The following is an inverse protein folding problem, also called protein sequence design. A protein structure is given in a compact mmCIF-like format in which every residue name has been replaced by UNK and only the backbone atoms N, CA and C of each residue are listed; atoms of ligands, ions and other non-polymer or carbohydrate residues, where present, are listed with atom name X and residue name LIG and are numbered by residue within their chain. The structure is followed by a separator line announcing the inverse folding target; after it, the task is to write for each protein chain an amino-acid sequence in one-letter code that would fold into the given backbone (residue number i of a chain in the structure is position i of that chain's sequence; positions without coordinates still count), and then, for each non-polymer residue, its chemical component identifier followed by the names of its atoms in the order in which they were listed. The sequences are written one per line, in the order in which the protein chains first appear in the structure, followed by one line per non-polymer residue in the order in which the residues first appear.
data_IF_839831861408
#
_entry.id   IF_839831861408
#
_cell.length_a   1.000
_cell.length_b   1.000
_cell.length_c   1.000
_cell.angle_alpha   90.00
_cell.angle_beta   90.00
_cell.angle_gamma   90.00
#
_symmetry.space_group_name_H-M   'P 1'
#
loop_
_entity.id
_entity.type
_entity.pdbx_description
1 polymer ?
#
# COMPACT_ATOMS: atom_id res chain seq x y z
N UNK A 1 -0.84 22.23 -25.86
CA UNK A 1 -1.63 22.12 -24.91
C UNK A 1 -0.68 21.10 -23.41
N UNK A 2 -1.16 22.31 -22.22
CA UNK A 2 -0.22 21.56 -21.26
C UNK A 2 -0.97 20.77 -20.38
N UNK A 3 -0.36 19.74 -19.88
CA UNK A 3 -0.36 18.95 -18.69
C UNK A 3 -0.08 19.00 -17.28
N UNK A 4 -0.92 19.25 -16.65
CA UNK A 4 -0.47 20.06 -15.06
C UNK A 4 -1.52 19.09 -14.12
N UNK A 5 -1.63 18.36 -13.62
CA UNK A 5 -2.60 17.70 -12.75
C UNK A 5 -2.04 18.65 -10.81
N UNK A 6 -1.26 19.02 -10.33
CA UNK A 6 -0.81 19.44 -9.34
C UNK A 6 -0.80 20.83 -9.22
N UNK A 7 -1.29 21.67 -8.28
CA UNK A 7 -1.19 23.37 -7.98
C UNK A 7 0.45 22.81 -7.13
N UNK A 8 1.60 23.54 -7.74
CA UNK A 8 2.63 23.98 -6.92
C UNK A 8 2.41 25.18 -6.14
N UNK A 9 3.39 25.11 -5.08
CA UNK A 9 4.04 26.36 -4.48
C UNK A 9 5.51 26.35 -3.65
N UNK A 10 6.34 27.26 -3.43
CA UNK A 10 7.10 27.49 -3.29
C UNK A 10 8.35 26.43 -2.79
N UNK A 11 7.48 24.98 -2.27
CA UNK A 11 8.02 24.02 -1.29
C UNK A 11 7.49 22.81 -2.11
N UNK A 12 6.98 22.92 -2.97
CA UNK A 12 6.68 21.39 -4.17
C UNK A 12 5.33 21.58 -4.48
N UNK A 13 4.48 20.37 -4.64
CA UNK A 13 2.74 20.29 -4.71
C UNK A 13 2.47 20.63 -3.33
N UNK A 14 1.27 20.74 -4.03
CA UNK A 14 0.02 21.38 -2.62
C UNK A 14 -0.66 19.60 -2.54
N UNK A 15 -0.21 19.73 -0.73
CA UNK A 15 -1.17 18.29 -0.44
C UNK A 15 -2.40 18.59 0.09
N UNK A 16 -2.98 17.36 -0.66
CA UNK A 16 -4.52 17.50 -0.15
C UNK A 16 -4.80 16.91 1.58
N UNK A 17 -5.57 17.17 1.97
CA UNK A 17 -6.22 17.13 3.56
C UNK A 17 -5.72 15.67 3.90
N UNK A 18 -4.78 15.70 4.61
CA UNK A 18 -4.54 14.36 5.41
C UNK A 18 -3.52 13.79 4.76
N UNK A 19 -2.97 14.11 3.47
CA UNK A 19 -1.91 13.72 2.77
C UNK A 19 -0.56 13.91 3.20
N UNK A 20 0.68 12.59 2.96
CA UNK A 20 1.35 12.56 3.97
C UNK A 20 2.33 12.12 2.87
N UNK A 21 3.60 12.89 2.42
CA UNK A 21 4.63 12.48 1.69
C UNK A 21 5.46 10.64 2.67
N UNK A 22 4.86 9.64 1.72
CA UNK A 22 5.71 8.33 2.20
C UNK A 22 7.03 8.41 1.95
N UNK A 23 7.45 8.67 0.53
CA UNK A 23 8.36 8.74 0.18
C UNK A 23 8.70 9.73 -0.95
N UNK A 24 10.01 10.31 -0.54
CA UNK A 24 10.41 11.12 -1.77
C UNK A 24 11.27 10.71 -2.61
N UNK A 25 11.75 10.63 -3.77
CA UNK A 25 13.14 10.69 -4.75
C UNK A 25 13.26 11.25 -5.89
N UNK A 26 14.76 11.99 -5.14
CA UNK A 26 15.20 12.95 -5.83
C UNK A 26 16.25 12.89 -7.03
N UNK A 27 16.49 11.61 -7.34
CA UNK A 27 17.44 10.51 -8.09
C UNK A 27 17.06 11.42 -9.54
N UNK A 28 17.79 10.80 -10.61
CA UNK A 28 17.43 10.73 -11.65
C UNK A 28 16.51 9.97 -12.18
N UNK A 29 14.91 10.57 -12.35
CA UNK A 29 13.69 9.50 -12.33
C UNK A 29 13.11 10.28 -13.77
N UNK A 30 13.36 9.39 -14.87
CA UNK A 30 12.45 9.71 -16.22
C UNK A 30 10.81 9.04 -15.49
N UNK A 31 9.45 10.15 -16.73
CA UNK A 31 8.52 9.65 -16.25
C UNK A 31 7.78 9.89 -17.56
N UNK A 32 7.22 8.44 -18.44
CA UNK A 32 6.44 8.44 -19.92
C UNK A 32 4.99 8.45 -19.47
N UNK A 33 4.41 8.90 -20.10
CA UNK A 33 3.18 8.48 -20.18
C UNK A 33 2.82 8.26 -21.68
N UNK A 34 2.07 6.97 -22.15
CA UNK A 34 1.69 6.65 -23.07
C UNK A 34 0.40 6.13 -23.37
N UNK A 35 -0.23 5.77 -24.58
CA UNK A 35 -1.17 4.75 -24.89
C UNK A 35 -0.61 3.21 -24.63
N UNK A 36 -0.97 2.34 -24.07
CA UNK A 36 -0.66 0.91 -23.60
C UNK A 36 -0.94 0.49 -25.33
N UNK A 37 0.23 -0.86 -25.42
CA UNK A 37 0.50 -1.13 -27.18
C UNK A 37 -1.03 -2.00 -27.74
N UNK A 38 -1.63 -2.07 -26.60
CA UNK A 38 -2.68 -2.90 -27.61
C UNK A 38 -3.66 -1.87 -27.73
N UNK A 39 -3.93 -0.59 -27.38
CA UNK A 39 -4.90 -0.52 -27.64
C UNK A 39 -4.19 1.13 -28.29
N UNK A 40 -3.30 1.07 -29.00
CA UNK A 40 -2.41 2.08 -30.14
C UNK A 40 -3.02 1.96 -31.29
N UNK A 41 -3.69 1.00 -31.81
CA UNK A 41 -4.41 1.37 -33.11
C UNK A 41 -5.83 1.28 -33.00
N UNK A 42 -6.27 1.94 -31.65
CA UNK A 42 -8.08 1.97 -31.93
C UNK A 42 -8.58 2.94 -31.02
N UNK A 43 -7.24 3.86 -30.94
CA UNK A 43 -7.42 5.15 -29.37
C UNK A 43 -5.96 6.05 -30.33
N UNK A 44 -6.84 7.51 -29.55
CA UNK A 44 -5.78 8.57 -30.35
C UNK A 44 -4.55 8.80 -29.75
N UNK A 45 -3.13 9.15 -30.70
CA UNK A 45 -2.08 9.26 -30.06
C UNK A 45 -2.00 9.70 -28.65
N UNK A 46 -1.36 9.50 -27.65
CA UNK A 46 -0.94 10.34 -26.75
C UNK A 46 0.12 10.01 -26.63
N UNK A 47 1.21 10.63 -26.14
CA UNK A 47 2.36 10.07 -25.51
C UNK A 47 3.04 11.89 -24.77
N UNK A 48 3.69 11.48 -23.52
CA UNK A 48 4.13 12.69 -23.22
C UNK A 48 5.12 12.33 -22.15
N UNK A 49 6.56 12.85 -21.65
CA UNK A 49 7.35 12.55 -21.19
C UNK A 49 8.74 13.49 -20.50
N UNK A 50 9.09 13.46 -19.65
CA UNK A 50 10.32 14.03 -18.92
C UNK A 50 11.60 12.85 -18.80
N UNK A 51 12.60 13.39 -18.67
CA UNK A 51 13.73 12.37 -18.78
C UNK A 51 14.27 12.71 -17.50
N UNK A 52 13.90 13.57 -16.56
CA UNK A 52 14.47 14.09 -15.27
C UNK A 52 13.25 14.45 -14.42
N UNK A 53 12.81 14.52 -13.12
CA UNK A 53 11.98 14.43 -12.12
C UNK A 53 12.12 14.39 -10.92
N UNK A 54 11.46 14.48 -10.00
CA UNK A 54 11.12 14.51 -8.23
C UNK A 54 10.36 13.74 -8.77
N UNK A 55 10.33 12.16 -7.92
CA UNK A 55 9.07 11.24 -7.35
C UNK A 55 8.74 11.31 -6.03
N UNK A 56 7.25 11.48 -5.99
CA UNK A 56 6.55 11.32 -4.80
C UNK A 56 5.20 10.29 -4.52
N UNK A 57 5.35 9.58 -3.44
CA UNK A 57 4.48 8.92 -2.91
C UNK A 57 3.97 9.18 -1.82
N UNK A 58 2.66 9.85 -1.60
CA UNK A 58 1.80 9.62 -0.59
C UNK A 58 1.17 8.86 -0.41
N UNK A 59 0.61 8.96 1.06
CA UNK A 59 -0.67 7.80 1.30
C UNK A 59 -2.17 8.01 0.20
N UNK A 60 -1.97 9.14 -0.39
CA UNK A 60 -3.26 8.76 -1.51
C UNK A 60 -2.56 8.78 -2.91
N UNK A 61 -1.84 9.23 -3.41
CA UNK A 61 -1.03 9.47 -4.84
C UNK A 61 0.22 9.04 -5.06
N UNK A 62 0.55 8.84 -6.23
CA UNK A 62 1.82 9.20 -7.09
C UNK A 62 1.69 10.49 -7.76
N UNK A 63 2.35 11.29 -7.63
CA UNK A 63 2.98 12.54 -7.92
C UNK A 63 4.33 12.62 -8.60
N UNK A 64 4.79 13.51 -9.84
CA UNK A 64 5.91 13.41 -10.59
C UNK A 64 5.67 15.27 -11.01
N UNK A 65 7.01 15.45 -10.57
CA UNK A 65 7.35 16.42 -10.60
C UNK A 65 8.82 16.56 -12.02
N UNK A 66 8.76 16.99 -13.03
CA UNK A 66 9.36 17.28 -13.88
C UNK A 66 10.85 18.29 -13.07
N UNK A 67 11.92 18.27 -13.41
CA UNK A 67 13.08 19.11 -13.35
C UNK A 67 13.47 20.41 -14.28
N UNK A 68 12.32 20.38 -15.32
CA UNK A 68 12.20 21.06 -16.21
C UNK A 68 11.07 21.10 -16.57
N UNK A 69 10.13 22.05 -17.01
CA UNK A 69 8.69 21.67 -18.04
C UNK A 69 9.48 21.06 -19.47
N UNK A 70 8.99 20.00 -20.30
CA UNK A 70 9.20 19.61 -21.35
C UNK A 70 8.40 20.38 -22.75
N UNK A 71 9.13 20.74 -23.46
CA UNK A 71 8.63 21.05 -24.79
C UNK A 71 7.55 20.13 -25.42
N UNK A 72 6.45 20.98 -26.49
CA UNK A 72 4.87 20.80 -26.91
C UNK A 72 5.08 18.64 -26.93
N UNK A 73 4.16 17.79 -26.39
CA UNK A 73 3.30 18.49 -25.06
C UNK A 73 3.86 19.00 -24.37
N UNK A 74 3.68 19.82 -23.02
CA UNK A 74 4.24 20.77 -22.22
C UNK A 74 3.91 19.87 -21.02
N UNK A 75 4.68 19.02 -20.63
CA UNK A 75 4.28 18.19 -19.18
C UNK A 75 4.97 18.90 -18.28
N UNK A 76 4.11 19.69 -17.00
CA UNK A 76 4.58 19.86 -16.38
C UNK A 76 4.33 19.38 -14.51
N UNK A 77 3.48 18.28 -14.51
CA UNK A 77 3.43 17.33 -13.63
C UNK A 77 2.90 16.25 -14.04
N UNK A 78 2.87 14.75 -13.09
CA UNK A 78 2.10 14.04 -13.00
C UNK A 78 1.57 13.51 -11.97
N UNK A 79 0.09 13.71 -11.73
CA UNK A 79 -0.51 13.06 -10.37
C UNK A 79 -1.67 12.37 -10.86
N UNK A 80 -1.81 11.34 -9.97
CA UNK A 80 -3.05 9.74 -9.81
C UNK A 80 -3.02 8.93 -9.04
N UNK A 81 -4.31 8.86 -8.24
CA UNK A 81 -4.50 8.06 -6.93
C UNK A 81 -3.70 6.92 -7.45
N UNK A 82 -3.26 5.70 -5.84
CA UNK A 82 -3.05 5.26 -6.00
C UNK A 82 -3.59 4.42 -6.04
N UNK A 83 -4.65 4.17 -6.28
CA UNK A 83 -5.88 2.47 -6.88
C UNK A 83 -6.18 3.03 -8.18
N UNK A 84 -5.50 4.00 -8.75
CA UNK A 84 -6.01 4.04 -9.92
C UNK A 84 -5.13 3.15 -10.77
N UNK A 85 -3.80 2.87 -10.34
CA UNK A 85 -3.17 1.79 -11.22
C UNK A 85 -3.24 0.57 -11.07
N UNK A 86 -2.62 -0.24 -11.85
CA UNK A 86 -3.07 -1.52 -12.29
C UNK A 86 -1.91 -2.03 -12.86
N UNK A 87 -2.01 -3.60 -12.32
CA UNK A 87 -0.77 -4.40 -13.26
C UNK A 87 1.09 -4.10 -13.03
N UNK A 88 0.90 -3.39 -11.99
CA UNK A 88 2.69 -2.94 -11.87
C UNK A 88 3.38 -4.04 -11.83
N UNK A 89 4.34 -3.85 -12.75
CA UNK A 89 5.80 -4.59 -12.92
C UNK A 89 7.02 -3.97 -13.37
N UNK A 90 8.13 -4.70 -12.52
CA UNK A 90 9.15 -3.89 -12.73
C UNK A 90 10.04 -4.70 -13.40
N UNK A 91 11.31 -4.17 -14.49
CA UNK A 91 12.10 -5.12 -14.70
C UNK A 91 13.36 -4.35 -15.22
N UNK A 92 14.64 -4.62 -15.06
CA UNK A 92 15.74 -4.29 -15.33
C UNK A 92 16.40 -3.77 -16.92
N UNK A 93 17.02 -3.32 -17.29
CA UNK A 93 18.12 -3.03 -18.24
C UNK A 93 19.31 -2.76 -17.96
N UNK A 94 20.38 -3.41 -18.49
CA UNK A 94 21.90 -3.36 -18.37
C UNK A 94 22.32 -1.92 -19.03
N UNK A 95 21.66 -0.79 -19.58
CA UNK A 95 21.81 0.16 -20.57
C UNK A 95 21.15 0.98 -19.41
N UNK A 96 19.95 0.92 -19.28
CA UNK A 96 18.66 2.21 -19.10
C UNK A 96 18.38 2.22 -17.28
N UNK A 97 19.34 1.28 -16.49
CA UNK A 97 18.59 0.98 -14.97
C UNK A 97 17.24 0.37 -15.02
N UNK A 98 16.58 0.56 -13.50
CA UNK A 98 15.12 -0.41 -12.93
C UNK A 98 14.22 0.87 -13.67
N UNK A 99 13.45 -0.01 -14.11
CA UNK A 99 12.02 0.01 -15.25
C UNK A 99 11.00 -0.50 -14.13
N UNK A 100 9.87 0.72 -13.94
CA UNK A 100 8.61 0.15 -13.20
C UNK A 100 7.46 1.01 -13.98
N UNK A 101 6.82 0.19 -14.36
CA UNK A 101 5.54 -0.02 -15.43
C UNK A 101 4.17 -0.31 -14.34
N UNK A 102 2.80 0.72 -14.94
CA UNK A 102 1.50 0.23 -14.63
C UNK A 102 0.86 0.99 -15.23
N UNK A 103 -0.37 0.55 -15.57
CA UNK A 103 -1.48 1.31 -16.15
C UNK A 103 -2.34 1.49 -14.99
N UNK A 104 -2.67 2.98 -16.09
CA UNK A 104 -3.15 3.99 -14.95
C UNK A 104 -4.60 4.24 -15.58
N UNK A 105 -5.82 4.58 -14.79
CA UNK A 105 -7.09 4.82 -15.13
C UNK A 105 -7.33 6.52 -15.28
N UNK A 106 -7.54 7.20 -16.03
CA UNK A 106 -7.81 8.50 -16.18
C UNK A 106 -8.57 9.10 -15.35
N UNK A 107 -8.67 9.92 -14.93
CA UNK A 107 -9.88 10.78 -13.78
C UNK A 107 -10.10 11.86 -14.91
N UNK A 108 -11.22 12.49 -14.87
CA UNK A 108 -12.20 13.33 -15.31
C UNK A 108 -11.42 14.88 -14.50
N UNK A 109 -10.88 15.60 -16.38
CA UNK A 109 -10.44 17.06 -15.67
C UNK A 109 -8.91 16.89 -15.79
N UNK A 110 -8.19 15.71 -15.96
CA UNK A 110 -6.75 14.84 -16.19
C UNK A 110 -6.21 15.33 -17.23
N UNK A 111 -6.68 16.40 -18.51
CA UNK A 111 -6.25 16.66 -19.21
C UNK A 111 -5.34 15.62 -20.20
N UNK A 112 -6.04 14.26 -19.69
CA UNK A 112 -5.79 12.78 -20.72
C UNK A 112 -7.49 12.59 -21.65
N UNK A 113 -6.75 12.32 -23.38
CA UNK A 113 -8.22 12.23 -23.85
C UNK A 113 -9.43 11.35 -23.60
N UNK A 114 -10.42 11.46 -23.16
CA UNK A 114 -11.54 11.09 -22.15
C UNK A 114 -11.76 9.82 -23.66
N UNK A 115 -11.31 9.34 -24.20
CA UNK A 115 -11.47 8.29 -25.02
C UNK A 115 -10.56 7.12 -24.85
N UNK A 116 -9.46 7.50 -23.93
CA UNK A 116 -8.29 6.76 -23.25
C UNK A 116 -9.02 6.13 -22.20
N UNK A 117 -9.18 4.65 -22.08
CA UNK A 117 -9.59 4.15 -21.50
C UNK A 117 -7.83 3.57 -19.46
N UNK A 118 -7.60 3.40 -20.51
CA UNK A 118 -5.95 3.49 -19.45
C UNK A 118 -5.08 4.31 -20.41
N UNK A 119 -3.73 4.20 -19.79
CA UNK A 119 -2.62 4.61 -19.94
C UNK A 119 -1.31 3.97 -19.50
N UNK A 120 -0.90 3.43 -20.09
CA UNK A 120 0.79 3.09 -19.35
C UNK A 120 1.49 4.56 -19.09
N UNK A 121 1.87 4.50 -18.04
CA UNK A 121 2.81 4.96 -16.42
C UNK A 121 4.15 4.28 -16.73
N UNK A 122 5.68 4.80 -17.54
CA UNK A 122 6.51 4.30 -16.90
C UNK A 122 7.57 5.57 -16.32
N UNK A 123 8.30 4.54 -15.37
CA UNK A 123 8.96 5.19 -14.53
C UNK A 123 10.49 4.30 -14.71
N UNK A 124 11.35 5.18 -14.76
CA UNK A 124 12.93 4.68 -15.27
C UNK A 124 13.83 5.22 -14.46
N UNK A 125 14.01 4.59 -13.57
CA UNK A 125 15.75 5.10 -12.20
C UNK A 125 16.69 4.96 -12.38
N UNK A 126 17.65 6.08 -13.08
CA UNK A 126 18.57 5.69 -13.42
C UNK A 126 19.59 5.70 -12.24
N UNK A 127 19.55 6.27 -10.90
CA UNK A 127 20.75 6.40 -9.97
C UNK A 127 19.86 5.51 -8.67
N UNK A 128 19.06 4.26 -8.98
CA UNK A 128 18.38 3.61 -8.21
C UNK A 128 17.05 4.32 -7.29
N UNK A 129 16.43 3.70 -5.99
CA UNK A 129 15.50 3.92 -5.94
C UNK A 129 13.93 2.88 -5.85
N UNK A 130 14.49 2.49 -6.71
CA UNK A 130 13.11 1.61 -7.34
C UNK A 130 13.05 0.47 -6.53
N UNK A 131 13.68 -0.09 -5.60
CA UNK A 131 13.13 -1.28 -4.76
C UNK A 131 12.48 -0.85 -3.97
N UNK A 132 12.53 0.30 -3.21
CA UNK A 132 12.33 0.75 -2.24
C UNK A 132 10.62 1.59 -2.56
N UNK A 133 10.89 2.21 -3.79
CA UNK A 133 9.62 2.71 -4.37
C UNK A 133 8.97 1.84 -4.68
N UNK A 134 8.91 0.51 -5.22
CA UNK A 134 8.33 -0.53 -5.45
C UNK A 134 7.46 -1.01 -4.37
N UNK A 135 8.35 -1.51 -3.06
CA UNK A 135 7.96 -1.73 -1.94
C UNK A 135 6.88 -1.17 -1.07
N UNK A 136 7.47 -0.07 -1.05
CA UNK A 136 6.49 1.29 -0.43
C UNK A 136 5.34 1.31 -1.06
N UNK A 137 4.76 1.24 -2.67
CA UNK A 137 3.99 1.50 -3.40
C UNK A 137 3.19 0.24 -2.97
N UNK A 138 3.39 -1.36 -3.31
CA UNK A 138 3.17 -2.24 -3.29
C UNK A 138 2.10 -2.20 -1.54
N UNK A 139 3.02 -2.22 -0.10
CA UNK A 139 2.64 -2.31 0.55
C UNK A 139 1.18 -1.14 1.20
N UNK A 140 1.15 0.15 0.39
CA UNK A 140 0.24 1.12 0.09
C UNK A 140 -0.59 0.95 -0.32
N UNK A 141 -0.44 -0.16 -2.05
CA UNK A 141 -1.72 -0.21 -2.46
C UNK A 141 -2.84 -1.48 -1.51
N UNK A 142 -2.02 -2.47 -1.13
CA UNK A 142 -2.70 -3.07 -0.60
C UNK A 142 -2.90 -2.77 0.89
N UNK A 143 -2.89 -2.10 1.69
CA UNK A 143 -3.54 -1.33 2.71
C UNK A 143 -4.85 -0.10 2.50
N UNK A 144 -4.72 0.12 1.33
CA UNK A 144 -5.78 1.18 0.92
C UNK A 144 -7.15 0.28 0.24
N UNK A 145 -6.48 -0.91 0.04
CA UNK A 145 -7.28 -2.11 -0.46
C UNK A 145 -8.36 -3.00 0.16
N UNK A 146 -7.88 -3.11 1.32
CA UNK A 146 -8.40 -3.65 2.38
C UNK A 146 -9.13 -2.47 3.27
N UNK A 147 -8.91 -1.66 3.51
CA UNK A 147 -9.69 -0.23 3.43
C UNK A 147 -10.82 -0.13 2.76
N UNK A 148 -10.61 0.15 1.75
CA UNK A 148 -11.94 -0.01 0.91
C UNK A 148 -13.43 -1.39 1.09
N UNK A 149 -12.41 -3.09 1.31
CA UNK A 149 -13.46 -3.71 0.98
C UNK A 149 -13.78 -3.59 2.59
N UNK A 150 -13.24 -3.29 3.60
CA UNK A 150 -13.36 -3.12 5.03
C UNK A 150 -14.43 -1.96 5.10
N UNK A 151 -14.28 -1.24 4.21
CA UNK A 151 -15.34 -0.01 4.23
C UNK A 151 -16.63 -0.64 3.86
N UNK A 152 -16.47 -1.13 2.13
CA UNK A 152 -17.72 -1.60 1.69
C UNK A 152 -18.13 -2.80 2.70
N UNK A 153 -17.81 -3.79 3.06
CA UNK A 153 -18.53 -4.80 4.04
C UNK A 153 -19.21 -4.25 5.53
N UNK A 154 -18.12 -3.12 6.02
CA UNK A 154 -19.05 -2.51 7.46
C UNK A 154 -20.21 -1.26 6.80
N UNK A 155 -20.84 -1.30 5.43
CA UNK A 155 -21.61 -0.26 5.32
C UNK A 155 -21.24 1.24 5.01
N UNK A 156 -21.71 2.45 4.50
CA UNK A 156 -21.54 3.44 4.71
C UNK A 156 -21.49 4.44 6.05
N UNK A 157 -21.25 3.86 6.93
CA UNK A 157 -21.55 4.63 8.26
C UNK A 157 -20.45 4.39 9.67
N UNK A 158 -19.32 3.36 9.30
CA UNK A 158 -17.96 3.35 9.94
C UNK A 158 -17.08 4.29 9.91
N UNK A 159 -16.74 5.50 10.53
CA UNK A 159 -15.75 6.62 10.29
C UNK A 159 -14.23 5.53 11.05
N UNK A 160 -13.70 4.48 10.56
CA UNK A 160 -12.51 3.99 10.49
C UNK A 160 -11.39 4.64 10.92
N UNK A 161 -11.11 5.23 12.36
CA UNK A 161 -9.85 5.94 12.26
C UNK A 161 -8.24 5.84 11.36
N UNK A 162 -7.84 6.64 10.53
CA UNK A 162 -6.68 6.36 10.24
C UNK A 162 -5.54 6.29 11.32
N UNK A 163 -6.00 6.19 12.38
CA UNK A 163 -4.75 5.90 13.46
C UNK A 163 -4.34 4.45 14.03
N UNK A 164 -3.53 3.55 13.92
CA UNK A 164 -3.14 2.12 14.73
C UNK A 164 -4.07 2.57 16.04
N UNK A 165 -5.07 1.62 16.64
CA UNK A 165 -4.99 1.37 17.97
C UNK A 165 -3.80 1.23 18.73
N UNK A 166 -3.92 2.08 19.71
CA UNK A 166 -2.88 2.66 20.69
C UNK A 166 -2.91 0.98 21.10
N UNK A 167 -1.49 0.64 21.47
CA UNK A 167 -1.01 -0.76 21.99
C UNK A 167 -1.11 -0.63 23.66
N UNK A 168 -2.64 -2.05 24.17
CA UNK A 168 -2.44 -2.16 25.50
C UNK A 168 -1.72 -1.68 26.49
N UNK A 169 -1.96 -0.34 27.04
CA UNK A 169 -0.55 -0.60 28.19
C UNK A 169 -1.70 -1.34 29.16
N UNK A 170 -1.46 -2.07 29.79
CA UNK A 170 -2.42 -2.45 30.92
C UNK A 170 -2.14 -1.53 32.52
N UNK A 171 -2.83 -1.03 32.35
CA UNK A 171 -3.51 -0.31 33.64
C UNK A 171 -3.28 -1.20 35.19
N UNK A 172 -2.01 -0.65 35.82
CA UNK A 172 -1.80 -1.16 37.05
C UNK A 172 -0.67 -0.29 37.47
N UNK A 173 -1.12 1.09 37.38
CA UNK A 173 -0.78 1.87 39.28
C UNK A 173 -1.00 0.84 40.49
N UNK A 174 -0.04 1.01 41.35
CA UNK A 174 1.08 1.58 41.71
C UNK A 174 2.07 1.07 42.88
N UNK A 175 2.86 1.91 43.64
CA UNK A 175 4.00 1.22 43.75
C UNK A 175 4.25 0.33 45.40
N UNK A 176 5.22 0.06 45.61
CA UNK A 176 5.87 -1.12 46.92
C UNK A 176 6.96 -0.26 47.31
N UNK A 177 7.04 1.18 48.28
CA UNK A 177 8.60 1.03 48.61
C UNK A 177 9.45 0.42 49.18
N UNK A 178 10.80 -0.15 49.16
CA UNK A 178 11.71 -0.44 49.87
C UNK A 178 12.20 -1.58 51.15
N UNK A 179 11.79 -2.80 50.92
CA UNK A 179 12.96 -3.17 51.84
C UNK A 179 14.26 -3.97 51.03
N UNK A 180 15.19 -3.66 52.16
CA UNK A 180 16.71 -4.04 51.38
C UNK A 180 17.15 -5.04 52.34
N UNK A 181 18.28 -6.29 51.84
CA UNK A 181 18.61 -6.72 51.83
C UNK A 181 19.65 -7.53 51.15
N UNK A 182 20.82 -7.20 51.26
CA UNK A 182 22.19 -8.48 50.78
C UNK A 182 21.60 -9.70 50.35
N UNK A 183 22.64 -10.00 49.28
CA UNK A 183 24.00 -10.13 48.94
C UNK A 183 24.45 -10.77 47.65
N UNK A 184 25.40 -9.99 47.29
CA UNK A 184 26.35 -10.64 45.64
C UNK A 184 27.54 -11.40 46.18
N UNK A 185 27.67 -12.63 45.85
CA UNK A 185 28.10 -13.34 44.65
C UNK A 185 27.94 -14.41 43.77
N UNK A 186 28.22 -14.72 42.53
CA UNK A 186 28.49 -16.12 41.70
C UNK A 186 28.27 -15.97 40.43
N UNK A 187 29.10 -15.71 39.74
CA UNK A 187 29.78 -16.55 38.75
C UNK A 187 28.98 -17.19 37.85
N UNK A 188 28.80 -16.64 36.63
CA UNK A 188 28.20 -17.23 35.41
C UNK A 188 28.31 -18.90 34.87
N UNK A 189 26.92 -18.95 34.46
CA UNK A 189 26.59 -20.58 33.71
C UNK A 189 24.90 -21.25 34.06
N UNK A 190 24.29 -20.98 33.17
CA UNK A 190 23.20 -21.74 32.37
C UNK A 190 22.25 -22.08 33.36
N UNK A 191 21.15 -21.26 33.49
CA UNK A 191 19.81 -21.30 34.01
C UNK A 191 18.43 -21.25 33.00
N UNK A 192 18.56 -22.30 32.41
CA UNK A 192 17.08 -22.59 31.99
C UNK A 192 16.12 -22.54 33.26
N UNK A 193 15.11 -21.49 32.88
CA UNK A 193 13.73 -21.01 33.10
C UNK A 193 13.00 -21.20 32.48
N UNK A 194 11.44 -21.83 32.84
CA UNK A 194 10.54 -22.13 31.90
C UNK A 194 9.58 -21.04 32.18
N UNK A 195 9.51 -20.33 30.91
CA UNK A 195 7.74 -19.23 31.07
C UNK A 195 8.31 -19.13 29.03
N UNK A 196 8.03 -20.23 28.48
CA UNK A 196 6.75 -20.36 27.20
C UNK A 196 5.79 -21.94 27.98
N UNK A 197 4.64 -21.32 28.45
CA UNK A 197 3.27 -22.18 28.34
C UNK A 197 2.78 -21.15 28.31
N UNK A 198 2.15 -21.19 26.66
CA UNK A 198 1.16 -21.38 26.47
C UNK A 198 0.09 -22.19 27.12
N UNK A 199 -1.27 -21.62 27.33
CA UNK A 199 -2.30 -22.39 28.03
C UNK A 199 -2.73 -23.95 27.32
N UNK A 200 -1.84 -25.33 27.33
CA UNK A 200 -1.83 -25.96 26.37
C UNK A 200 -3.37 -26.94 26.58
N UNK A 201 -4.40 -26.16 27.05
CA UNK A 201 -5.94 -26.50 27.31
C UNK A 201 -6.70 -25.95 26.48
N UNK A 202 -7.31 -26.49 25.69
CA UNK A 202 -8.42 -25.92 24.77
C UNK A 202 -9.52 -25.41 25.97
N UNK A 203 -10.31 -24.54 25.49
CA UNK A 203 -11.41 -23.90 26.47
C UNK A 203 -12.59 -24.42 27.19
N UNK A 204 -12.58 -25.16 28.44
CA UNK A 204 -13.36 -26.57 29.31
C UNK A 204 -14.96 -26.61 28.01
N UNK A 205 -15.06 -27.62 27.62
CA UNK A 205 -16.24 -27.94 27.05
C UNK A 205 -15.80 -28.16 25.66
N UNK A 206 -14.59 -27.72 24.49
CA UNK A 206 -14.12 -27.81 23.41
C UNK A 206 -14.60 -29.12 22.49
N UNK A 207 -14.47 -30.11 23.00
CA UNK A 207 -14.40 -31.37 22.93
C UNK A 207 -15.80 -31.94 22.76
N UNK A 208 -16.87 -31.37 23.33
CA UNK A 208 -17.99 -31.64 23.03
C UNK A 208 -19.03 -30.74 22.38
N UNK A 209 -18.03 -29.24 22.22
CA UNK A 209 -18.89 -28.37 21.61
C UNK A 209 -18.56 -29.00 19.76
N UNK A 210 -17.10 -29.45 19.78
CA UNK A 210 -16.71 -30.08 18.19
C UNK A 210 -17.70 -31.62 17.80
N UNK A 211 -18.12 -32.27 18.76
CA UNK A 211 -18.64 -33.19 18.76
C UNK A 211 -20.13 -33.01 18.21
N UNK A 212 -21.06 -31.73 19.06
CA UNK A 212 -21.94 -31.51 18.83
C UNK A 212 -22.28 -30.68 17.25
N UNK A 213 -21.07 -30.23 16.62
CA UNK A 213 -20.77 -29.63 15.09
C UNK A 213 -20.86 -30.93 14.49
N UNK A 214 -19.94 -32.09 14.80
CA UNK A 214 -20.19 -33.66 13.30
C UNK A 214 -21.30 -34.13 13.42
N UNK A 215 -22.15 -34.07 14.65
CA UNK A 215 -23.13 -34.85 15.10
C UNK A 215 -24.37 -34.18 14.09
N UNK A 216 -24.66 -32.35 14.20
CA UNK A 216 -25.43 -32.09 13.64
C UNK A 216 -25.06 -32.46 11.85
N UNK A 217 -24.06 -32.43 11.68
CA UNK A 217 -23.54 -32.26 10.12
C UNK A 217 -23.95 -33.63 9.49
N UNK A 218 -23.89 -34.90 10.03
CA UNK A 218 -24.23 -36.25 9.76
C UNK A 218 -25.80 -36.46 9.71
N UNK A 219 -26.16 -35.78 10.93
CA UNK A 219 -27.68 -35.56 10.97
C UNK A 219 -28.22 -35.36 9.58
N UNK A 220 -27.91 -34.34 9.11
CA UNK A 220 -27.97 -33.20 8.09
C UNK A 220 -27.84 -34.29 6.12
N UNK A 221 -26.95 -34.83 6.69
CA UNK A 221 -26.71 -35.85 5.46
C UNK A 221 -27.97 -36.98 5.45
N UNK A 222 -28.03 -37.64 6.21
CA UNK A 222 -28.41 -39.01 6.74
C UNK A 222 -30.09 -38.58 6.21
N UNK A 223 -30.44 -37.26 6.87
CA UNK A 223 -31.86 -36.96 6.29
C UNK A 223 -31.86 -36.45 4.86
N UNK A 224 -30.76 -36.38 3.78
CA UNK A 224 -30.80 -35.99 2.56
C UNK A 224 -30.70 -37.03 1.95
N UNK A 225 -30.64 -38.08 2.53
CA UNK A 225 -30.52 -39.57 1.67
C UNK A 225 -31.86 -40.55 1.60
N UNK A 226 -32.58 -40.18 2.60
CA UNK A 226 -34.03 -40.89 3.09
C UNK A 226 -34.79 -40.40 2.16
N UNK A 227 -34.65 -39.23 1.08
CA UNK A 227 -35.72 -38.48 0.49
C UNK A 227 -35.76 -38.59 -1.05
N UNK A 228 -35.44 -39.61 -1.64
CA UNK A 228 -35.40 -40.31 -3.08
C UNK A 228 -36.30 -41.76 -2.93
#
# INVERSE_FOLDING_TARGET
MSINWVMLNQEGFVKLGNERILLKLDSRISCELSVPQELKARCPPFQCKSDKGTLFLTNKRIVYLPAKPTQEPRFESFSAPILKFQDSSTSSSMWWGWVWKSDCIPVSGGGIPPDLPRIEVKLTFSDGGMMEFNETYIRLRERLFQYQEMRREMGSGSDIPDEPLPAYEASGNQPIEAASSLDVPGNNGSSISPSCRAPDEPPPNYDEAQAQQLSMRLEDHVRGEAGS
#
